data_IF_722395315371
#
_entry.id   IF_722395315371
#
_cell.length_a   1.000
_cell.length_b   1.000
_cell.length_c   1.000
_cell.angle_alpha   90.00
_cell.angle_beta   90.00
_cell.angle_gamma   90.00
#
_symmetry.space_group_name_H-M   'P 1'
#
loop_
_entity.id
_entity.type
_entity.pdbx_description
1 polymer ?
#
# COMPACT_ATOMS: atom_id res chain seq x y z
N UNK A 1 -18.53 -11.01 27.00
CA UNK A 1 -17.72 -11.44 26.89
C UNK A 1 -17.68 -11.82 25.42
N UNK A 2 -16.40 -11.44 24.42
CA UNK A 2 -16.33 -12.08 23.05
C UNK A 2 -15.40 -13.81 23.22
N UNK A 3 -15.32 -14.22 22.48
CA UNK A 3 -14.50 -15.15 22.31
C UNK A 3 -13.48 -15.03 21.14
N UNK A 4 -12.24 -15.28 21.52
CA UNK A 4 -11.00 -15.24 20.75
C UNK A 4 -10.66 -16.10 19.84
N UNK A 5 -10.20 -16.00 18.49
CA UNK A 5 -9.95 -16.89 17.84
C UNK A 5 -8.54 -16.75 17.20
N UNK A 6 -7.48 -17.47 17.01
CA UNK A 6 -6.49 -16.90 15.59
C UNK A 6 -7.21 -17.47 14.16
N UNK A 7 -7.05 -16.47 13.34
CA UNK A 7 -7.25 -16.53 12.19
C UNK A 7 -5.82 -16.28 11.27
N UNK A 8 -5.55 -17.53 10.21
CA UNK A 8 -4.38 -17.14 9.07
C UNK A 8 -5.20 -17.21 7.70
N UNK A 9 -4.91 -16.40 7.02
CA UNK A 9 -5.23 -16.16 5.76
C UNK A 9 -4.17 -16.04 4.48
N UNK A 10 -3.96 -16.97 3.44
CA UNK A 10 -3.43 -16.20 2.56
C UNK A 10 -4.79 -15.74 1.37
N UNK A 11 -3.84 -14.26 0.72
CA UNK A 11 -4.68 -13.85 0.02
C UNK A 11 -4.08 -13.16 -1.07
N UNK A 12 -4.67 -13.34 -2.57
CA UNK A 12 -4.11 -13.12 -3.56
C UNK A 12 -4.79 -12.04 -3.94
N UNK A 13 -4.39 -10.78 -4.40
CA UNK A 13 -4.88 -9.62 -4.84
C UNK A 13 -4.29 -8.94 -6.09
N UNK A 14 -5.36 -8.35 -6.85
CA UNK A 14 -4.90 -7.39 -7.85
C UNK A 14 -5.14 -6.29 -8.20
N UNK A 15 -4.20 -5.31 -7.55
CA UNK A 15 -4.38 -3.90 -7.12
C UNK A 15 -3.31 -2.70 -8.50
N UNK A 16 -4.16 -2.01 -8.84
CA UNK A 16 -3.65 -1.08 -10.15
C UNK A 16 -3.07 0.05 -9.26
N UNK A 17 -1.65 0.28 -9.16
CA UNK A 17 -1.44 1.92 -8.24
C UNK A 17 -0.78 2.02 -8.94
N UNK A 18 -1.31 3.77 -8.70
CA UNK A 18 -0.73 5.06 -9.19
C UNK A 18 0.19 6.06 -8.36
N UNK A 19 1.49 5.98 -8.10
CA UNK A 19 2.04 6.73 -7.37
C UNK A 19 2.50 8.99 -8.09
N UNK A 20 3.15 9.08 -6.98
CA UNK A 20 4.02 10.28 -7.41
C UNK A 20 4.69 9.89 -8.29
N UNK A 21 5.40 11.03 -9.63
CA UNK A 21 6.28 10.59 -10.60
C UNK A 21 7.40 9.82 -9.79
N UNK A 22 8.31 10.83 -8.94
CA UNK A 22 9.34 10.13 -8.33
C UNK A 22 9.58 8.80 -7.87
N UNK A 23 8.22 8.48 -7.69
CA UNK A 23 8.14 7.17 -7.74
C UNK A 23 8.46 5.82 -8.16
N UNK A 24 8.28 6.06 -9.56
CA UNK A 24 8.66 5.38 -10.81
C UNK A 24 10.02 5.32 -11.00
N UNK A 25 10.83 6.38 -10.72
CA UNK A 25 12.28 6.39 -10.87
C UNK A 25 12.72 7.12 -9.64
N UNK A 26 13.18 6.49 -8.42
CA UNK A 26 13.28 7.00 -7.33
C UNK A 26 14.98 7.35 -7.47
N UNK A 27 15.04 8.48 -7.07
CA UNK A 27 16.43 8.66 -6.26
C UNK A 27 17.14 7.99 -5.13
N UNK A 28 18.42 7.97 -5.27
CA UNK A 28 19.07 7.28 -3.82
C UNK A 28 18.48 7.86 -2.34
N UNK A 29 18.10 9.26 -2.52
CA UNK A 29 17.82 10.55 -1.66
C UNK A 29 16.76 10.04 -1.19
N UNK A 30 15.54 9.38 -2.28
CA UNK A 30 13.79 9.14 -2.06
C UNK A 30 14.17 7.76 -1.51
N UNK A 31 15.17 7.03 -1.57
CA UNK A 31 15.12 5.40 -1.12
C UNK A 31 15.49 5.49 0.37
N UNK A 32 16.08 6.14 0.67
CA UNK A 32 16.86 6.29 2.28
C UNK A 32 15.59 7.33 2.54
N UNK A 33 14.94 8.04 2.25
CA UNK A 33 13.67 8.70 3.29
C UNK A 33 12.53 8.02 2.82
N UNK A 34 12.28 6.82 2.18
CA UNK A 34 11.44 5.73 2.46
C UNK A 34 11.59 5.16 3.25
N UNK A 35 12.83 4.73 3.57
CA UNK A 35 13.60 3.94 4.46
C UNK A 35 13.49 4.55 6.02
N UNK A 36 13.92 5.51 6.09
CA UNK A 36 13.68 6.35 7.49
C UNK A 36 12.70 6.76 7.69
N UNK A 37 11.42 6.43 7.10
CA UNK A 37 9.91 5.90 7.61
C UNK A 37 9.73 5.01 8.08
N UNK A 38 10.91 3.84 7.75
CA UNK A 38 10.37 2.65 8.44
C UNK A 38 9.52 1.33 7.42
N UNK A 39 10.06 1.48 6.40
CA UNK A 39 9.77 0.63 5.35
C UNK A 39 10.98 0.47 4.66
N UNK A 40 10.91 -0.77 4.44
CA UNK A 40 12.69 -1.47 3.66
C UNK A 40 12.19 -2.10 2.10
N UNK A 41 12.81 -0.80 1.09
CA UNK A 41 12.82 -0.52 -0.47
C UNK A 41 14.08 -0.53 -0.71
N UNK A 42 14.37 -0.91 -2.03
CA UNK A 42 15.64 -0.86 -2.98
C UNK A 42 15.51 -0.21 -4.06
N UNK A 43 14.45 -0.31 -4.27
CA UNK A 43 13.68 0.53 -5.90
C UNK A 43 12.43 0.87 -6.06
N UNK A 44 12.29 1.23 -7.16
CA UNK A 44 10.78 1.40 -7.76
C UNK A 44 9.66 0.31 -7.41
N UNK A 45 10.23 -0.90 -7.92
CA UNK A 45 8.90 -2.00 -7.59
C UNK A 45 8.42 -2.59 -5.95
N UNK A 46 9.77 -2.25 -5.28
CA UNK A 46 9.70 -2.13 -3.91
C UNK A 46 8.53 -1.25 -3.12
N UNK A 47 8.58 -0.10 -3.77
CA UNK A 47 7.86 1.00 -3.63
C UNK A 47 6.26 0.88 -3.57
N UNK A 48 6.15 0.20 -4.89
CA UNK A 48 4.79 -0.03 -5.18
C UNK A 48 4.09 -1.42 -4.69
N UNK A 49 4.95 -2.46 -4.26
CA UNK A 49 4.91 -3.71 -3.43
C UNK A 49 4.68 -2.97 -1.76
N UNK A 50 5.10 -1.87 -1.84
CA UNK A 50 5.06 -1.56 -0.09
C UNK A 50 3.37 -0.74 0.02
N UNK A 51 3.46 0.27 -1.23
CA UNK A 51 2.27 0.49 -1.07
C UNK A 51 0.49 -0.56 -1.51
N UNK A 52 0.69 -1.27 -2.69
CA UNK A 52 -0.20 -2.18 -2.44
C UNK A 52 -0.24 -3.08 -0.84
N UNK A 53 0.79 -3.01 -0.02
CA UNK A 53 0.63 -4.08 1.18
C UNK A 53 -0.31 -2.66 1.81
N UNK A 54 0.37 -1.46 2.41
CA UNK A 54 -0.29 -0.77 3.26
C UNK A 54 -2.06 -0.12 2.58
N UNK A 55 -2.32 -0.33 1.31
CA UNK A 55 -3.99 -0.43 0.71
C UNK A 55 -4.55 -1.58 1.62
N UNK A 56 -3.79 -2.86 1.44
CA UNK A 56 -4.42 -3.93 1.70
C UNK A 56 -4.88 -4.54 3.42
N UNK A 57 -3.50 -3.35 4.17
CA UNK A 57 -3.87 -2.83 5.62
C UNK A 57 -4.79 -1.65 5.83
N UNK A 58 -5.50 -1.27 5.17
CA UNK A 58 -6.53 -0.51 5.47
C UNK A 58 -5.62 0.90 5.63
N UNK A 59 -4.09 1.08 5.56
CA UNK A 59 -3.54 1.97 6.22
C UNK A 59 -2.70 1.90 7.35
N UNK A 60 -3.01 0.80 8.52
CA UNK A 60 -2.81 0.25 9.15
C UNK A 60 -1.25 0.47 9.30
N UNK A 61 -0.41 1.04 10.72
CA UNK A 61 1.13 1.58 10.41
C UNK A 61 1.67 2.47 8.84
N UNK A 62 0.41 3.39 8.63
CA UNK A 62 1.39 4.22 7.36
C UNK A 62 1.83 5.31 7.98
N UNK A 63 3.19 5.59 7.99
CA UNK A 63 3.75 6.85 8.11
C UNK A 63 2.80 7.61 6.90
N UNK A 64 2.01 8.30 6.78
CA UNK A 64 1.42 9.13 5.91
C UNK A 64 2.90 10.40 5.14
N UNK A 65 3.36 10.58 5.64
CA UNK A 65 4.68 11.41 5.06
C UNK A 65 4.82 11.03 3.95
N UNK A 66 5.40 9.48 3.63
CA UNK A 66 6.33 9.18 2.41
C UNK A 66 5.08 8.85 1.12
N UNK A 67 3.97 8.24 1.88
CA UNK A 67 2.97 7.74 0.05
C UNK A 67 2.01 9.28 0.35
N UNK A 68 1.86 10.24 1.09
CA UNK A 68 0.69 10.88 1.12
C UNK A 68 -0.54 10.49 1.47
N UNK A 69 -1.69 10.96 1.35
CA UNK A 69 -2.86 10.51 1.10
C UNK A 69 -2.88 9.21 -0.23
N UNK A 70 -3.48 8.03 0.12
CA UNK A 70 -3.54 7.07 -0.90
C UNK A 70 -5.28 7.20 -1.31
N UNK A 71 -5.61 7.91 -2.51
CA UNK A 71 -7.09 7.87 -2.48
C UNK A 71 -7.84 6.45 -3.43
N UNK A 72 -8.98 6.01 -3.01
CA UNK A 72 -9.56 4.52 -3.56
C UNK A 72 -10.70 5.12 -4.71
N UNK A 73 -10.14 6.39 -5.40
CA UNK A 73 -10.99 6.61 -6.50
C UNK A 73 -10.06 6.86 -7.71
N UNK A 74 -10.13 6.32 -8.66
CA UNK A 74 -8.86 6.94 -9.43
C UNK A 74 -9.35 8.05 -10.22
N UNK A 75 -8.62 8.94 -10.25
CA UNK A 75 -9.79 10.35 -10.65
C UNK A 75 -7.99 11.48 -11.07
N UNK A 76 -7.15 10.69 -11.06
CA UNK A 76 -5.92 11.60 -11.35
C UNK A 76 -5.99 12.11 -13.13
N UNK A 77 -5.51 13.65 -13.17
CA UNK A 77 -6.06 14.46 -14.10
C UNK A 77 -7.32 15.27 -13.59
N UNK A 78 -8.16 15.05 -12.95
CA UNK A 78 -9.63 15.53 -12.69
C UNK A 78 -9.13 16.79 -10.86
N UNK A 79 -8.00 17.22 -10.55
CA UNK A 79 -8.09 17.56 -9.64
C UNK A 79 -6.89 18.58 -9.76
N UNK A 80 -6.88 19.39 -8.80
CA UNK A 80 -5.98 20.59 -9.14
C UNK A 80 -4.36 20.34 -8.38
N UNK A 81 -4.11 19.36 -7.95
CA UNK A 81 -3.26 19.02 -7.41
C UNK A 81 -2.67 17.46 -7.19
N UNK A 82 -3.31 16.74 -8.64
CA UNK A 82 -2.45 15.22 -8.54
C UNK A 82 -1.24 14.94 -8.58
N UNK A 83 -0.30 15.92 -8.13
CA UNK A 83 1.60 15.61 -9.15
C UNK A 83 1.83 14.88 -7.36
N UNK A 84 1.23 15.27 -6.12
CA UNK A 84 1.38 15.24 -5.17
C UNK A 84 0.28 13.89 -4.24
N UNK A 85 -0.83 13.29 -5.32
CA UNK A 85 -1.51 13.05 -5.07
C UNK A 85 -1.43 11.13 -5.30
N UNK A 86 -1.86 10.12 -4.56
CA UNK A 86 -1.61 8.72 -4.65
C UNK A 86 -2.67 8.03 -5.10
N UNK A 87 -3.29 7.51 -5.72
CA UNK A 87 -4.27 6.48 -6.27
C UNK A 87 -3.96 5.45 -6.39
N UNK A 88 -5.03 4.60 -6.18
CA UNK A 88 -5.36 2.34 -6.42
C UNK A 88 -6.63 2.47 -6.76
N UNK A 89 -6.66 0.96 -7.09
CA UNK A 89 -7.92 0.63 -7.60
C UNK A 89 -7.35 -1.30 -7.33
N UNK A 90 -8.66 -1.77 -6.04
CA UNK A 90 -8.88 -3.05 -5.97
C UNK A 90 -9.10 -3.81 -7.28
N UNK A 91 -8.65 -4.69 -8.28
CA UNK A 91 -9.41 -4.80 -8.93
C UNK A 91 -9.98 -6.58 -8.93
N UNK A 92 -9.06 -7.04 -8.14
CA UNK A 92 -9.39 -8.55 -7.83
C UNK A 92 -8.73 -8.78 -5.90
N UNK A 93 -9.62 -9.35 -5.25
CA UNK A 93 -8.93 -9.47 -4.14
C UNK A 93 -9.96 -10.91 -3.69
N UNK A 94 -9.03 -11.91 -2.87
CA UNK A 94 -9.31 -13.22 -2.80
C UNK A 94 -9.00 -14.08 -1.70
N UNK A 95 -9.52 -14.68 -1.26
CA UNK A 95 -8.34 -15.74 0.12
C UNK A 95 -8.79 -16.91 -0.36
N UNK A 96 -7.12 -16.95 -0.74
CA UNK A 96 -6.87 -18.92 -1.28
C UNK A 96 -6.98 -20.33 -0.13
N UNK A 97 -6.80 -19.64 0.47
CA UNK A 97 -6.53 -20.62 1.64
C UNK A 97 -7.01 -19.78 3.28
N UNK A 98 -7.06 -20.32 4.16
CA UNK A 98 -7.16 -19.93 5.48
C UNK A 98 -7.58 -20.95 6.50
N UNK A 99 -6.76 -20.52 7.96
CA UNK A 99 -7.24 -21.52 8.76
C UNK A 99 -7.64 -20.94 10.48
N UNK A 100 -7.81 -21.46 11.20
CA UNK A 100 -8.60 -20.69 12.47
C UNK A 100 -8.96 -21.79 13.71
N UNK A 101 -7.60 -20.84 14.70
CA UNK A 101 -7.27 -21.38 15.58
C UNK A 101 -8.61 -21.11 17.13
N UNK A 102 -9.17 -22.27 18.01
CA UNK A 102 -9.36 -21.85 19.37
C UNK A 102 -8.49 -21.13 19.89
N UNK A 103 -7.95 -19.98 20.79
CA UNK A 103 -7.32 -19.31 21.89
C UNK A 103 -7.31 -20.28 23.31
#
# INVERSE_FOLDING_TARGET
>A
MGIKKLVTITVEAQIEIELAEWASNPTVEDIEGVCDCGFYVENSDDIYKTAARLVLNGYATSNNDVFGIIYSEWRKGNTPDTENDSFYEIKNIEVNDYRVESM
#
